data_IF_967817993074
#
_entry.id   IF_967817993074
#
_cell.length_a   1.000
_cell.length_b   1.000
_cell.length_c   1.000
_cell.angle_alpha   90.00
_cell.angle_beta   90.00
_cell.angle_gamma   90.00
#
_symmetry.space_group_name_H-M   'P 1'
#
loop_
_entity.id
_entity.type
_entity.pdbx_description
1 polymer ?
#
# COMPACT_ATOMS: atom_id res chain seq x y z
N UNK A 1 -15.37 -5.69 -17.01
CA UNK A 1 -15.40 -5.62 -15.27
C UNK A 1 -14.79 -5.71 -14.53
N UNK A 2 -14.31 -4.81 -13.52
CA UNK A 2 -13.73 -4.93 -12.95
C UNK A 2 -14.24 -6.25 -11.72
N UNK A 3 -12.85 -6.95 -11.10
CA UNK A 3 -13.25 -8.22 -10.19
C UNK A 3 -12.83 -7.39 -8.75
N UNK A 4 -14.08 -7.38 -7.83
CA UNK A 4 -14.25 -6.94 -6.32
C UNK A 4 -13.98 -7.84 -5.77
N UNK A 5 -12.69 -8.20 -4.79
CA UNK A 5 -12.15 -8.99 -4.10
C UNK A 5 -12.34 -8.25 -2.64
N UNK A 6 -12.41 -9.29 -1.94
CA UNK A 6 -12.63 -8.78 -0.20
C UNK A 6 -11.22 -8.93 0.34
N UNK A 7 -10.40 -8.18 1.64
CA UNK A 7 -9.28 -8.32 1.87
C UNK A 7 -8.38 -9.07 1.62
N UNK A 8 -8.54 -10.69 2.46
CA UNK A 8 -7.69 -11.53 2.76
C UNK A 8 -7.62 -11.89 0.97
N UNK A 9 -8.60 -12.50 0.50
CA UNK A 9 -8.71 -12.92 -1.05
C UNK A 9 -7.60 -12.03 -1.84
N UNK A 10 -7.74 -10.68 -1.65
CA UNK A 10 -7.42 -9.76 -2.72
C UNK A 10 -5.64 -9.90 -1.97
N UNK A 11 -5.23 -9.73 -0.93
CA UNK A 11 -3.87 -9.96 -0.48
C UNK A 11 -3.65 -11.30 -0.54
N UNK A 12 -4.13 -12.11 -0.83
CA UNK A 12 -3.72 -13.64 -1.20
C UNK A 12 -3.47 -13.77 -2.56
N UNK A 13 -4.18 -13.36 -3.37
CA UNK A 13 -4.04 -13.12 -5.17
C UNK A 13 -2.50 -12.05 -5.38
N UNK A 14 -2.68 -10.84 -4.89
CA UNK A 14 -1.43 -9.75 -5.29
C UNK A 14 -0.71 -10.71 -4.78
N UNK A 15 0.26 -11.22 -3.46
CA UNK A 15 0.97 -12.37 -3.17
C UNK A 15 1.61 -13.09 -4.33
N UNK A 16 0.73 -14.17 -4.28
CA UNK A 16 0.51 -15.35 -5.18
C UNK A 16 0.85 -15.22 -6.49
N UNK A 17 -0.12 -13.65 -7.72
CA UNK A 17 0.07 -13.46 -8.68
C UNK A 17 1.18 -12.88 -8.91
N UNK A 18 1.92 -11.66 -8.21
CA UNK A 18 2.94 -10.85 -8.53
C UNK A 18 2.65 -9.69 -9.39
N UNK A 19 1.37 -9.76 -9.27
CA UNK A 19 0.56 -8.78 -10.36
C UNK A 19 0.87 -7.29 -9.51
N UNK A 20 1.19 -5.95 -10.44
CA UNK A 20 1.14 -5.35 -10.30
C UNK A 20 0.53 -4.59 -9.40
N UNK A 21 0.85 -3.96 -8.29
CA UNK A 21 0.13 -3.51 -7.09
C UNK A 21 -0.21 -1.96 -7.35
N UNK A 22 -1.59 -1.18 -7.93
CA UNK A 22 -1.21 0.45 -7.73
C UNK A 22 -2.58 0.48 -6.69
N UNK A 23 -1.65 1.60 -6.03
CA UNK A 23 -2.16 2.80 -4.91
C UNK A 23 -2.70 4.06 -5.48
N UNK A 24 -4.02 4.24 -6.07
CA UNK A 24 -4.56 5.40 -6.89
C UNK A 24 -4.96 6.29 -5.82
N UNK A 25 -4.43 6.69 -4.64
CA UNK A 25 -4.39 7.72 -3.93
C UNK A 25 -3.38 8.89 -4.11
N UNK A 26 -3.94 10.46 -3.53
CA UNK A 26 -2.56 11.17 -3.25
C UNK A 26 -1.51 10.72 -2.92
N UNK A 27 -0.21 11.36 -3.52
CA UNK A 27 0.71 11.26 -2.93
C UNK A 27 1.36 11.43 -1.43
N UNK A 28 0.69 12.24 -1.03
CA UNK A 28 0.52 12.69 0.53
C UNK A 28 0.13 11.35 1.19
N UNK A 29 -1.23 10.83 0.68
CA UNK A 29 -1.80 9.80 1.13
C UNK A 29 -0.59 8.75 1.06
N UNK A 30 -0.13 8.22 0.04
CA UNK A 30 0.17 7.04 -0.02
C UNK A 30 2.11 7.20 0.49
N UNK A 31 2.57 8.53 0.76
CA UNK A 31 3.93 9.02 1.78
C UNK A 31 3.83 8.35 3.07
N UNK A 32 2.86 8.75 3.28
CA UNK A 32 2.23 8.87 4.87
C UNK A 32 2.06 6.65 4.87
N UNK A 33 1.43 6.47 4.95
CA UNK A 33 1.28 4.96 4.32
C UNK A 33 0.54 4.56 3.46
N UNK A 34 1.18 2.56 2.95
CA UNK A 34 0.58 2.24 1.87
C UNK A 34 0.56 0.94 2.44
N UNK A 35 0.28 0.25 1.18
CA UNK A 35 0.00 -1.18 1.05
C UNK A 35 1.51 -1.69 0.87
N UNK A 36 2.11 -2.52 1.53
CA UNK A 36 3.48 -2.85 1.25
C UNK A 36 4.09 -3.82 -0.54
N UNK A 37 4.53 -2.96 -1.10
CA UNK A 37 4.84 -3.44 -2.42
C UNK A 37 3.77 -2.73 -3.66
N UNK A 38 3.12 -1.68 -3.07
CA UNK A 38 1.90 -0.91 -4.17
C UNK A 38 2.95 0.38 -4.62
N UNK A 39 2.71 0.33 -5.99
CA UNK A 39 3.33 1.74 -6.55
C UNK A 39 2.27 2.95 -6.27
N UNK A 40 2.23 4.18 -6.29
CA UNK A 40 1.66 4.85 -6.56
C UNK A 40 1.69 5.19 -7.58
N UNK A 41 -0.11 5.43 -8.85
CA UNK A 41 -0.19 5.80 -9.52
C UNK A 41 -1.42 6.77 -9.60
N UNK A 42 -1.58 8.33 -8.43
CA UNK A 42 -2.55 9.16 -7.78
C UNK A 42 -3.36 9.34 -9.08
N UNK A 43 -4.75 8.94 -9.09
CA UNK A 43 -5.67 9.33 -9.76
C UNK A 43 -6.07 11.04 -9.69
N UNK A 44 -5.61 11.57 -8.53
CA UNK A 44 -6.21 13.07 -8.53
C UNK A 44 -4.55 13.25 -7.53
N UNK A 45 -3.93 14.69 -7.86
CA UNK A 45 -2.43 14.95 -7.37
C UNK A 45 -3.05 15.15 -5.86
N UNK A 46 -2.39 15.59 -4.97
CA UNK A 46 -2.85 16.52 -3.25
C UNK A 46 -3.45 17.48 -3.53
N UNK A 47 -3.13 18.42 -4.69
CA UNK A 47 -3.87 19.59 -4.89
C UNK A 47 -5.26 19.38 -5.43
N UNK A 48 -5.51 18.67 -6.40
CA UNK A 48 -6.68 18.32 -6.65
C UNK A 48 -7.52 17.78 -6.16
N UNK A 49 -6.63 16.74 -5.30
CA UNK A 49 -7.83 15.83 -4.21
C UNK A 49 -8.50 16.74 -3.27
N UNK A 50 -7.74 17.75 -2.75
CA UNK A 50 -7.89 18.79 -1.73
C UNK A 50 -9.11 19.70 -2.55
N UNK A 51 -8.97 20.07 -3.93
CA UNK A 51 -10.01 20.86 -4.56
C UNK A 51 -11.52 20.34 -4.68
N UNK A 52 -11.46 19.00 -4.94
CA UNK A 52 -12.29 17.55 -4.94
C UNK A 52 -13.78 17.56 -3.77
N UNK A 53 -12.27 17.73 -2.58
CA UNK A 53 -12.81 17.49 -1.26
C UNK A 53 -13.39 18.53 -0.93
N UNK A 54 -13.14 19.81 -1.03
CA UNK A 54 -13.75 21.24 -0.52
C UNK A 54 -15.08 21.15 -1.99
N UNK A 55 -15.25 20.90 -2.74
CA UNK A 55 -16.36 20.86 -3.84
C UNK A 55 -17.29 19.84 -3.08
N UNK A 56 -16.54 18.58 -2.85
CA UNK A 56 -17.86 17.80 -2.37
C UNK A 56 -18.74 18.38 -1.18
N UNK A 57 -17.54 18.97 0.06
CA UNK A 57 -18.22 19.43 1.44
C UNK A 57 -19.21 20.65 1.20
N UNK A 58 -18.94 21.83 0.37
CA UNK A 58 -19.65 22.68 -0.15
C UNK A 58 -20.20 23.10 -1.15
N UNK A 59 -20.54 21.87 -2.05
CA UNK A 59 -21.17 22.19 -3.27
C UNK A 59 -21.91 21.13 -3.41
N UNK A 60 -21.84 19.65 -2.61
CA UNK A 60 -22.26 18.47 -2.56
C UNK A 60 -21.39 17.30 -3.50
N UNK A 61 -22.20 16.58 -4.17
CA UNK A 61 -21.81 15.09 -4.47
C UNK A 61 -21.55 15.69 -6.22
N UNK A 62 -22.51 16.02 -6.86
CA UNK A 62 -22.65 16.26 -8.19
C UNK A 62 -21.13 17.17 -8.63
N UNK A 63 -21.26 18.56 -8.25
CA UNK A 63 -20.17 19.73 -8.25
C UNK A 63 -18.53 19.07 -8.00
N UNK A 64 -18.59 18.01 -7.22
CA UNK A 64 -17.27 17.51 -6.82
C UNK A 64 -16.91 16.32 -7.78
N UNK A 65 -17.82 15.87 -8.78
CA UNK A 65 -17.79 14.79 -9.40
C UNK A 65 -17.37 15.27 -10.68
N UNK A 66 -18.64 16.72 -11.20
CA UNK A 66 -17.81 17.27 -12.76
C UNK A 66 -16.58 17.93 -12.36
N UNK A 67 -16.01 18.29 -11.47
CA UNK A 67 -14.74 19.09 -11.27
C UNK A 67 -14.06 17.69 -11.11
N UNK A 68 -13.86 16.24 -10.63
CA UNK A 68 -13.38 15.22 -10.62
C UNK A 68 -13.09 14.96 -12.52
N UNK A 69 -13.89 14.83 -13.09
CA UNK A 69 -13.64 14.80 -14.12
C UNK A 69 -12.61 15.86 -15.28
N UNK A 70 -13.13 17.26 -14.98
CA UNK A 70 -12.03 17.89 -15.83
C UNK A 70 -10.91 17.76 -15.34
N UNK A 71 -10.50 17.74 -14.08
CA UNK A 71 -9.35 17.18 -13.85
C UNK A 71 -8.73 15.91 -14.16
N UNK A 72 -9.12 15.02 -14.14
CA UNK A 72 -8.76 13.64 -14.45
C UNK A 72 -8.43 13.27 -16.04
N UNK A 73 -10.03 13.77 -16.76
CA UNK A 73 -9.84 13.71 -17.54
C UNK A 73 -9.51 13.85 -18.85
N UNK A 74 -8.12 14.50 -18.94
CA UNK A 74 -6.75 14.64 -19.60
C UNK A 74 -5.68 13.70 -19.34
N UNK A 75 -5.65 13.21 -18.15
CA UNK A 75 -4.78 12.59 -17.85
C UNK A 75 -4.79 10.94 -18.08
N UNK A 76 -6.04 10.56 -18.60
CA UNK A 76 -6.21 9.44 -19.07
C UNK A 76 -5.11 8.67 -19.40
N UNK A 77 -4.26 9.20 -21.00
CA UNK A 77 -3.62 8.67 -21.75
C UNK A 77 -2.37 8.17 -20.70
N UNK A 78 -2.08 9.49 -20.31
CA UNK A 78 -1.06 9.34 -19.28
C UNK A 78 -0.77 8.16 -18.37
N UNK A 79 -2.47 7.57 -17.72
CA UNK A 79 -2.48 6.33 -16.78
C UNK A 79 -2.10 5.14 -17.63
N UNK A 80 -2.36 4.85 -18.99
CA UNK A 80 -2.39 4.14 -19.30
C UNK A 80 -0.73 4.11 -20.02
N UNK A 81 -0.29 4.69 -20.24
CA UNK A 81 1.13 5.04 -20.83
C UNK A 81 1.93 4.55 -19.69
N UNK A 82 1.85 4.75 -18.47
CA UNK A 82 2.78 4.57 -16.98
C UNK A 82 2.45 3.59 -16.82
N UNK A 83 1.13 2.61 -17.24
CA UNK A 83 0.88 0.86 -16.33
C UNK A 83 1.82 0.28 -17.54
N UNK A 84 1.85 0.62 -18.83
CA UNK A 84 2.42 -0.23 -19.97
C UNK A 84 4.12 0.07 -19.59
N UNK A 85 4.79 0.74 -18.72
CA UNK A 85 5.86 1.39 -18.75
C UNK A 85 6.45 0.10 -17.39
N UNK A 86 5.52 -0.21 -16.36
CA UNK A 86 6.02 -0.69 -15.18
C UNK A 86 5.24 -1.93 -14.66
N UNK A 87 4.67 -2.59 -16.00
CA UNK A 87 4.29 -4.59 -16.29
C UNK A 87 3.78 -4.66 -17.60
N UNK A 88 4.20 -5.73 -18.33
CA UNK A 88 3.98 -6.21 -19.28
C UNK A 88 2.44 -7.38 -19.13
N UNK A 89 2.42 -7.77 -18.08
CA UNK A 89 1.58 -8.28 -17.39
C UNK A 89 0.24 -7.42 -17.53
N UNK A 90 -1.00 -8.30 -18.08
CA UNK A 90 -2.56 -7.36 -18.46
C UNK A 90 -3.43 -7.92 -17.50
N UNK A 91 -2.87 -8.60 -16.35
CA UNK A 91 -3.64 -8.50 -14.90
C UNK A 91 -2.88 -7.34 -14.12
N UNK A 92 -3.81 -6.80 -13.26
CA UNK A 92 -3.13 -5.82 -12.29
C UNK A 92 -4.25 -5.39 -11.46
N UNK A 93 -3.81 -4.61 -10.33
CA UNK A 93 -4.67 -5.13 -9.05
C UNK A 93 -4.52 -3.34 -8.27
N UNK A 94 -5.85 -3.14 -8.15
CA UNK A 94 -5.59 -1.53 -7.31
C UNK A 94 -6.54 -1.36 -6.12
N UNK A 95 -6.18 -0.36 -5.81
CA UNK A 95 -6.87 0.14 -4.49
C UNK A 95 -6.86 1.24 -4.64
N UNK A 96 -8.26 2.05 -3.90
CA UNK A 96 -7.90 3.69 -3.04
C UNK A 96 -8.39 3.90 -1.66
N UNK A 97 -8.83 4.95 -1.10
CA UNK A 97 -8.93 4.97 0.54
C UNK A 97 -10.11 4.25 1.06
N UNK A 98 -11.26 3.85 -0.03
CA UNK A 98 -12.52 3.03 0.36
C UNK A 98 -12.66 2.25 -0.33
N UNK A 99 -11.88 1.95 -2.02
CA UNK A 99 -12.44 1.09 -2.66
C UNK A 99 -13.98 1.49 -3.54
N UNK A 100 -13.95 3.27 -3.49
CA UNK A 100 -15.04 3.75 -4.41
C UNK A 100 -14.59 4.72 -5.55
N UNK A 101 -15.42 5.22 -6.00
CA UNK A 101 -14.97 6.10 -7.14
C UNK A 101 -13.66 6.55 -8.03
N UNK A 102 -12.31 6.80 -7.25
CA UNK A 102 -11.23 6.82 -7.49
C UNK A 102 -10.71 5.83 -8.00
N UNK A 103 -10.43 4.25 -7.42
CA UNK A 103 -9.96 2.55 -8.38
C UNK A 103 -11.22 2.25 -9.13
N UNK A 104 -12.57 2.84 -8.73
CA UNK A 104 -13.70 2.28 -10.24
C UNK A 104 -13.11 3.50 -11.23
N UNK A 105 -12.68 4.68 -11.42
CA UNK A 105 -12.13 5.54 -12.76
C UNK A 105 -11.10 4.86 -13.43
N UNK A 106 -9.97 4.81 -12.30
CA UNK A 106 -8.87 4.10 -12.75
C UNK A 106 -9.05 2.62 -13.48
N UNK A 107 -10.14 1.93 -12.80
CA UNK A 107 -10.04 0.49 -13.42
C UNK A 107 -10.83 0.60 -14.61
N UNK A 108 -11.70 1.45 -14.86
CA UNK A 108 -12.33 1.65 -16.27
C UNK A 108 -11.65 2.05 -17.26
N UNK A 109 -10.82 3.23 -17.02
CA UNK A 109 -9.66 3.34 -18.18
C UNK A 109 -8.82 2.51 -18.55
N UNK A 110 -8.36 1.65 -17.23
CA UNK A 110 -7.41 0.52 -17.60
C UNK A 110 -7.88 -0.66 -18.43
N UNK A 111 -9.63 -0.78 -18.24
CA UNK A 111 -9.97 -2.34 -18.46
C UNK A 111 -10.06 -1.73 -19.83
N UNK A 112 -10.95 -0.46 -20.30
CA UNK A 112 -10.38 0.38 -21.98
C UNK A 112 -9.29 0.10 -22.54
N UNK A 113 -8.10 0.01 -22.02
CA UNK A 113 -6.78 -0.04 -22.55
C UNK A 113 -6.49 -1.75 -22.48
N UNK A 114 -7.13 -2.50 -21.99
CA UNK A 114 -7.39 -3.63 -22.01
C UNK A 114 -7.07 -5.16 -21.06
N UNK A 115 -6.44 -3.91 -19.92
CA UNK A 115 -6.71 -4.73 -19.02
C UNK A 115 -7.62 -5.50 -18.21
N UNK A 116 -7.08 -6.48 -17.42
CA UNK A 116 -8.09 -6.65 -16.31
C UNK A 116 -7.60 -6.63 -14.68
N UNK A 117 -8.46 -6.35 -14.33
CA UNK A 117 -8.41 -5.18 -13.25
C UNK A 117 -9.06 -5.38 -11.87
N UNK A 118 -8.27 -6.00 -10.64
CA UNK A 118 -8.96 -6.70 -9.29
C UNK A 118 -8.86 -5.22 -8.49
N UNK A 119 -9.26 -5.12 -7.62
CA UNK A 119 -10.22 -4.34 -6.69
C UNK A 119 -10.38 -4.15 -5.69
N UNK A 120 -9.64 -4.05 -4.39
CA UNK A 120 -9.90 -4.17 -3.30
C UNK A 120 -11.13 -3.78 -2.48
N UNK A 121 -12.12 -4.90 -2.38
CA UNK A 121 -13.27 -4.25 -1.67
C UNK A 121 -13.01 -3.30 -0.38
N UNK A 122 -13.42 -1.96 0.00
CA UNK A 122 -12.98 -1.28 1.11
C UNK A 122 -11.98 -0.59 0.82
N UNK A 123 -11.09 -0.66 -0.22
CA UNK A 123 -9.82 0.11 0.03
C UNK A 123 -8.80 -0.09 0.97
N UNK A 124 -7.50 0.30 0.96
CA UNK A 124 -6.87 1.15 1.93
C UNK A 124 -7.34 0.97 3.49
N UNK A 125 -8.30 1.15 3.77
CA UNK A 125 -9.23 1.70 5.00
C UNK A 125 -9.63 -0.06 5.67
N UNK A 126 -10.04 -0.84 4.55
CA UNK A 126 -10.42 -2.04 4.98
C UNK A 126 -9.02 -3.14 4.89
N UNK A 127 -7.83 -2.69 4.47
CA UNK A 127 -6.86 -3.33 4.65
C UNK A 127 -6.49 -3.04 5.63
N UNK A 128 -6.06 -1.77 6.51
CA UNK A 128 -5.60 -1.06 7.81
C UNK A 128 -6.51 -2.07 8.58
N UNK A 129 -7.96 -2.21 8.67
CA UNK A 129 -8.63 -2.95 9.41
C UNK A 129 -7.96 -4.27 9.83
N UNK A 130 -7.68 -4.96 8.49
CA UNK A 130 -6.83 -6.20 8.76
C UNK A 130 -5.87 -6.25 9.22
N UNK A 131 -4.80 -5.50 9.01
CA UNK A 131 -3.51 -4.92 9.49
C UNK A 131 -3.72 -4.94 11.30
N UNK A 132 -4.60 -4.44 11.83
CA UNK A 132 -4.75 -4.23 13.55
C UNK A 132 -5.52 -5.26 13.79
N UNK A 133 -6.35 -5.98 13.20
CA UNK A 133 -7.03 -7.28 13.77
C UNK A 133 -5.45 -8.51 13.81
N UNK A 134 -5.29 -8.46 12.86
CA UNK A 134 -3.93 -9.36 12.90
C UNK A 134 -2.80 -8.77 14.19
N UNK A 135 -2.08 -8.12 14.02
CA UNK A 135 -1.48 -7.34 15.14
C UNK A 135 -1.90 -7.34 16.44
N UNK A 136 -3.75 -7.76 16.80
CA UNK A 136 -3.73 -7.97 17.97
C UNK A 136 -4.59 -9.43 18.32
N UNK A 137 -3.67 -10.50 17.13
CA UNK A 137 -4.01 -11.80 17.15
C UNK A 137 -2.52 -11.87 18.07
N UNK A 138 -2.77 -12.38 18.95
CA UNK A 138 -2.08 -13.30 19.89
C UNK A 138 -1.02 -14.60 18.77
N UNK A 139 0.36 -14.37 18.86
CA UNK A 139 0.65 -15.52 18.11
C UNK A 139 2.38 -15.76 19.46
N UNK A 140 2.52 -16.87 18.55
CA UNK A 140 4.11 -17.26 19.88
C UNK A 140 5.22 -17.02 18.63
N UNK A 141 5.36 -15.68 19.57
CA UNK A 141 7.24 -15.26 19.59
C UNK A 141 7.90 -15.48 20.35
N UNK A 142 9.06 -15.99 20.02
CA UNK A 142 10.62 -15.92 20.72
C UNK A 142 10.80 -14.14 20.68
N UNK A 143 11.21 -13.74 21.50
CA UNK A 143 11.85 -12.28 21.56
C UNK A 143 13.83 -12.13 21.94
N UNK A 144 14.39 -11.58 20.98
CA UNK A 144 15.38 -11.80 21.10
C UNK A 144 16.15 -10.47 21.25
N UNK A 145 16.44 -10.40 22.96
CA UNK A 145 16.55 -9.36 23.48
C UNK A 145 18.05 -9.11 23.80
N UNK A 146 19.02 -8.34 23.84
CA UNK A 146 20.17 -7.61 24.39
C UNK A 146 20.76 -6.23 24.47
N UNK A 147 22.22 -6.22 24.91
CA UNK A 147 22.53 -4.49 25.13
C UNK A 147 22.91 -4.04 23.33
N UNK A 148 22.69 -3.13 22.97
CA UNK A 148 23.25 -2.78 21.90
C UNK A 148 24.93 -3.27 21.37
N UNK A 149 25.05 -3.47 20.23
CA UNK A 149 26.48 -4.29 20.13
C UNK A 149 26.69 -5.61 20.33
N UNK A 150 25.60 -6.10 20.68
CA UNK A 150 25.71 -7.85 21.50
C UNK A 150 25.00 -8.66 20.30
N UNK A 151 25.69 -8.69 19.07
CA UNK A 151 25.76 -9.52 17.62
C UNK A 151 23.94 -9.93 17.70
N UNK A 152 23.25 -9.31 17.74
CA UNK A 152 21.43 -9.41 17.90
C UNK A 152 21.31 -9.72 16.36
N UNK A 153 22.04 -8.65 15.64
CA UNK A 153 21.51 -8.72 14.15
C UNK A 153 22.17 -9.79 12.94
N UNK A 154 23.47 -10.09 13.70
CA UNK A 154 23.70 -11.57 12.94
C UNK A 154 23.25 -12.43 13.48
N UNK A 155 22.55 -12.51 14.69
CA UNK A 155 22.18 -14.04 15.38
C UNK A 155 20.94 -14.01 14.13
N UNK A 156 20.51 -13.09 13.86
CA UNK A 156 18.76 -12.74 13.33
C UNK A 156 18.93 -13.40 12.21
N UNK A 157 20.00 -12.57 11.46
CA UNK A 157 20.63 -12.91 9.82
C UNK A 157 21.31 -14.65 9.85
N UNK A 158 21.93 -15.37 10.68
CA UNK A 158 22.03 -16.28 10.92
C UNK A 158 20.66 -17.66 11.10
N UNK A 159 19.92 -16.87 11.96
CA UNK A 159 18.64 -17.94 11.85
C UNK A 159 17.94 -17.93 10.83
N UNK A 160 17.71 -16.47 10.14
CA UNK A 160 17.24 -16.52 8.73
C UNK A 160 17.67 -17.54 7.94
N UNK A 161 19.38 -16.99 7.75
CA UNK A 161 20.04 -18.33 6.46
C UNK A 161 19.94 -19.56 7.13
N UNK A 162 19.38 -19.76 8.28
CA UNK A 162 19.32 -21.72 8.89
C UNK A 162 17.80 -22.10 8.44
N UNK A 163 16.65 -21.34 7.73
CA UNK A 163 15.27 -21.25 7.74
C UNK A 163 14.67 -21.18 8.62
N UNK A 164 14.86 -20.24 10.28
CA UNK A 164 13.71 -20.17 10.65
C UNK A 164 13.03 -18.82 10.11
N UNK A 165 12.34 -18.43 10.76
CA UNK A 165 11.30 -17.31 10.53
C UNK A 165 11.37 -16.27 11.75
N UNK A 166 12.26 -14.99 10.81
CA UNK A 166 12.52 -13.95 11.33
C UNK A 166 11.74 -12.65 10.91
N UNK A 167 11.75 -12.06 12.25
CA UNK A 167 10.97 -10.59 11.52
C UNK A 167 12.37 -9.49 13.00
N UNK A 168 13.01 -8.63 11.85
CA UNK A 168 13.65 -8.15 12.15
C UNK A 168 13.47 -6.37 12.47
N UNK A 169 12.85 -6.68 13.53
CA UNK A 169 12.00 -4.75 14.17
C UNK A 169 12.93 -3.66 13.71
N UNK A 170 14.27 -3.62 13.48
CA UNK A 170 14.96 -2.60 13.77
C UNK A 170 15.34 -2.69 11.99
N UNK A 171 15.31 -3.57 11.65
CA UNK A 171 15.45 -3.01 10.05
C UNK A 171 13.66 -2.65 9.17
N UNK A 172 12.93 -3.24 9.94
CA UNK A 172 11.46 -2.91 9.68
C UNK A 172 11.47 -1.04 9.84
N UNK A 173 11.71 -0.56 10.91
CA UNK A 173 11.88 1.13 11.64
C UNK A 173 12.66 1.53 10.85
N UNK A 174 14.02 1.14 10.21
CA UNK A 174 15.09 2.07 9.40
C UNK A 174 15.90 2.56 11.02
N UNK A 175 15.82 1.86 12.02
CA UNK A 175 16.55 2.33 13.57
C UNK A 175 17.29 0.66 14.34
N UNK A 176 18.37 1.46 14.24
CA UNK A 176 19.29 0.34 15.07
C UNK A 176 19.03 0.40 16.48
N UNK A 177 17.83 1.13 17.19
CA UNK A 177 17.67 -0.02 18.50
C UNK A 177 18.74 1.32 19.43
N UNK A 178 19.41 2.47 18.61
CA UNK A 178 20.01 2.87 20.04
C UNK A 178 19.77 4.56 19.59
N UNK A 179 20.13 5.47 20.74
CA UNK A 179 20.32 6.85 20.85
C UNK A 179 20.75 7.63 19.20
N UNK A 180 21.52 6.64 18.40
CA UNK A 180 22.20 6.99 17.15
C UNK A 180 21.51 6.56 16.09
N UNK A 181 20.54 5.26 16.24
CA UNK A 181 20.10 4.18 15.44
C UNK A 181 19.93 4.84 13.99
N UNK A 182 19.51 5.84 13.75
CA UNK A 182 18.81 6.60 12.82
C UNK A 182 19.81 7.15 11.73
N UNK A 183 20.79 7.30 12.44
CA UNK A 183 22.52 7.56 11.58
C UNK A 183 22.34 6.68 10.53
N UNK A 184 22.47 7.49 9.31
CA UNK A 184 23.13 6.71 7.94
C UNK A 184 21.82 5.81 7.66
N UNK A 185 20.51 5.64 8.09
CA UNK A 185 19.64 5.18 7.67
C UNK A 185 18.62 6.01 6.58
N UNK A 186 17.56 5.15 6.30
CA UNK A 186 16.33 5.83 5.20
C UNK A 186 15.40 6.38 6.28
N UNK A 187 14.82 7.78 6.17
CA UNK A 187 13.59 8.11 6.97
C UNK A 187 13.00 6.66 7.62
N UNK A 188 12.66 7.18 9.35
CA UNK A 188 11.63 5.74 9.33
C UNK A 188 10.25 6.38 8.96
N UNK A 189 9.90 4.94 9.02
CA UNK A 189 8.56 5.04 8.51
C UNK A 189 7.43 5.08 9.50
N UNK A 190 6.34 6.27 8.85
CA UNK A 190 4.91 6.39 10.11
C UNK A 190 4.84 5.02 11.19
N UNK A 191 4.11 4.94 11.77
CA UNK A 191 3.47 4.32 12.33
C UNK A 191 2.96 3.17 11.79
N UNK A 192 1.93 3.94 11.09
CA UNK A 192 1.22 3.05 9.98
C UNK A 192 1.58 2.15 9.31
N UNK A 193 2.66 3.11 8.37
CA UNK A 193 3.28 2.35 7.64
C UNK A 193 4.42 1.20 8.18
N UNK A 194 4.84 1.75 9.33
CA UNK A 194 5.70 0.25 10.28
C UNK A 194 4.95 -1.18 10.40
N UNK A 195 3.73 -0.66 11.10
CA UNK A 195 2.42 -1.57 11.15
C UNK A 195 1.90 -2.31 9.62
N UNK A 196 1.88 -1.92 8.73
CA UNK A 196 1.79 -2.09 6.96
C UNK A 196 2.72 -3.49 7.00
N UNK A 197 3.95 -2.81 6.97
CA UNK A 197 5.23 -3.68 6.87
C UNK A 197 5.47 -5.20 7.52
N UNK A 198 5.00 -4.70 9.41
CA UNK A 198 5.08 -5.65 10.21
C UNK A 198 3.77 -6.84 9.59
N UNK A 199 3.14 -6.36 9.54
CA UNK A 199 1.75 -7.11 9.07
C UNK A 199 2.03 -7.90 8.23
N UNK A 200 2.54 -7.16 6.84
CA UNK A 200 3.15 -7.81 5.91
C UNK A 200 4.45 -9.00 6.24
N UNK A 201 5.12 -8.53 7.21
CA UNK A 201 6.13 -9.81 7.10
C UNK A 201 5.24 -11.16 7.96
N UNK A 202 4.79 -10.63 9.23
CA UNK A 202 3.81 -11.67 10.12
C UNK A 202 2.85 -12.43 8.52
N UNK A 203 2.31 -11.95 8.00
CA UNK A 203 1.58 -12.71 7.16
C UNK A 203 2.59 -13.76 5.88
N UNK A 204 3.72 -13.85 5.94
CA UNK A 204 4.57 -14.42 4.99
C UNK A 204 5.29 -15.40 6.31
N UNK A 205 5.15 -15.48 7.24
CA UNK A 205 5.50 -16.41 8.07
C UNK A 205 3.85 -17.86 8.61
#
# INVERSE_FOLDING_TARGET
MSLIHLPEEYLKLVRESGWLLLDTRSPSEYRQAHIPGAINLPLLNDEHRAAVGTAYKQQGRDAAVLLGFELVGPSFAGFVKQVRELTENREISLYCWRGGMRSGIMAWVLELAGYRVHVLKGGYKAYRARVREQLATPMPLRVLGGRTGSGKTELLQALAAAGEQVIDLEALANHKGSAFGGLGQEPQPSNEQFENLLAGRIGKL
#
